data_IF_134559614098
#
_entry.id   IF_134559614098
#
_cell.length_a   1.000
_cell.length_b   1.000
_cell.length_c   1.000
_cell.angle_alpha   90.00
_cell.angle_beta   90.00
_cell.angle_gamma   90.00
#
_symmetry.space_group_name_H-M   'P 1'
#
loop_
_entity.id
_entity.type
_entity.pdbx_description
1 polymer ?
#
# COMPACT_ATOMS: atom_id res chain seq x y z
N UNK A 1 7.00 -33.49 4.73
CA UNK A 1 7.26 -31.97 5.22
C UNK A 1 6.24 -30.90 4.57
N UNK A 2 5.79 -29.99 5.27
CA UNK A 2 5.45 -29.08 4.65
C UNK A 2 5.46 -28.00 5.70
N UNK A 3 6.51 -26.50 5.07
CA UNK A 3 6.16 -25.58 5.88
C UNK A 3 7.03 -24.46 5.32
N UNK A 4 6.93 -23.90 4.50
CA UNK A 4 7.39 -22.66 3.35
C UNK A 4 6.26 -21.63 4.18
N UNK A 5 6.84 -21.37 5.74
CA UNK A 5 6.11 -19.86 5.47
C UNK A 5 6.67 -19.22 5.29
N UNK A 6 5.44 -18.39 4.45
CA UNK A 6 5.12 -16.98 4.04
C UNK A 6 5.03 -16.17 5.39
N UNK A 7 5.97 -15.72 6.14
CA UNK A 7 5.36 -14.77 7.13
C UNK A 7 4.71 -13.72 6.38
N UNK A 8 3.09 -13.55 6.73
CA UNK A 8 2.66 -12.75 6.00
C UNK A 8 1.80 -11.74 7.53
N UNK A 9 1.92 -10.08 7.40
CA UNK A 9 1.05 -9.59 8.41
C UNK A 9 2.62 -9.20 9.57
N UNK A 10 2.98 -7.56 9.50
CA UNK A 10 3.69 -7.13 10.53
C UNK A 10 3.67 -7.77 12.35
N UNK A 11 4.83 -7.74 12.81
CA UNK A 11 4.78 -7.78 14.50
C UNK A 11 4.44 -6.66 14.77
N UNK A 12 3.69 -6.08 14.29
CA UNK A 12 3.45 -4.52 15.10
C UNK A 12 2.16 -4.49 15.36
N UNK A 13 1.78 -3.73 16.68
CA UNK A 13 0.04 -3.90 17.10
C UNK A 13 -0.47 -2.39 16.46
N UNK A 14 -2.47 -2.83 16.85
CA UNK A 14 -2.59 -1.75 16.29
C UNK A 14 -2.62 -0.48 16.53
N UNK A 15 -1.96 0.10 17.63
CA UNK A 15 -1.39 1.09 18.23
C UNK A 15 -0.22 1.70 16.79
N UNK A 16 0.62 0.95 16.67
CA UNK A 16 2.06 1.62 15.61
C UNK A 16 1.10 1.58 14.36
N UNK A 17 0.26 1.36 14.38
CA UNK A 17 -0.88 1.07 12.46
C UNK A 17 -2.03 2.09 12.51
N UNK A 18 -2.42 2.63 13.88
CA UNK A 18 -3.08 4.73 14.15
C UNK A 18 -1.99 5.25 13.64
N UNK A 19 -1.00 5.16 14.52
CA UNK A 19 -0.18 6.35 14.35
C UNK A 19 0.52 6.04 12.96
N UNK A 20 0.86 5.41 12.52
CA UNK A 20 1.30 5.80 11.13
C UNK A 20 0.29 5.91 10.16
N UNK A 21 -1.12 6.08 10.40
CA UNK A 21 -2.50 6.45 9.94
C UNK A 21 -2.21 8.32 9.99
N UNK A 22 -1.93 8.62 11.59
CA UNK A 22 -1.90 10.01 11.60
C UNK A 22 -0.45 10.67 11.36
N UNK A 23 0.50 10.13 11.42
CA UNK A 23 1.90 10.60 10.88
C UNK A 23 1.73 10.61 9.26
N UNK A 24 1.26 10.22 8.71
CA UNK A 24 0.77 10.24 7.02
C UNK A 24 -0.37 11.36 6.71
N UNK A 25 -0.92 12.07 7.89
CA UNK A 25 -1.54 13.15 8.05
C UNK A 25 -0.80 14.41 8.13
N UNK A 26 0.32 14.08 8.58
CA UNK A 26 1.16 15.51 9.64
C UNK A 26 0.41 16.15 10.87
N UNK A 27 -0.19 15.14 11.12
CA UNK A 27 -1.28 15.63 12.42
C UNK A 27 -0.05 15.10 13.63
N UNK A 28 -0.34 16.00 14.96
CA UNK A 28 0.34 15.79 16.48
C UNK A 28 -0.74 15.03 16.54
N UNK A 29 -0.67 13.94 17.75
CA UNK A 29 -1.69 13.64 18.30
C UNK A 29 -2.92 14.12 19.25
N UNK A 30 -2.92 15.65 19.84
CA UNK A 30 -4.02 16.53 20.15
C UNK A 30 -4.64 16.54 18.61
N UNK A 31 -4.29 17.04 17.44
CA UNK A 31 -4.85 17.34 16.43
C UNK A 31 -5.50 15.84 15.55
N UNK A 32 -5.29 14.88 15.97
CA UNK A 32 -5.59 13.65 15.67
C UNK A 32 -7.15 12.90 16.33
N UNK A 33 -6.51 13.34 17.57
CA UNK A 33 -7.40 13.11 19.00
C UNK A 33 -8.83 13.96 18.65
N UNK A 34 -8.17 15.39 18.45
CA UNK A 34 -10.00 15.28 18.22
C UNK A 34 -10.54 15.33 16.61
N UNK A 35 -9.62 15.20 15.59
CA UNK A 35 -10.38 14.69 14.91
C UNK A 35 -11.61 13.49 15.01
N UNK A 36 -10.66 12.75 15.35
CA UNK A 36 -11.24 11.09 15.75
C UNK A 36 -12.78 11.57 17.27
N UNK A 37 -12.60 12.58 17.67
CA UNK A 37 -13.90 12.96 19.15
C UNK A 37 -13.33 12.10 19.96
N UNK A 38 -12.22 12.10 20.35
CA UNK A 38 -11.68 11.27 21.54
C UNK A 38 -10.61 12.45 22.38
N UNK A 39 -10.25 11.85 23.42
CA UNK A 39 -9.68 12.85 24.42
C UNK A 39 -8.03 12.62 24.04
N UNK A 40 -7.32 14.00 24.21
CA UNK A 40 -5.51 13.44 24.10
C UNK A 40 -4.77 12.08 24.62
N UNK A 41 -5.31 12.13 25.63
CA UNK A 41 -5.17 10.91 26.62
C UNK A 41 -5.38 9.47 26.46
N UNK A 42 -6.75 9.76 25.99
CA UNK A 42 -7.48 8.25 25.19
C UNK A 42 -6.91 7.76 24.21
N UNK A 43 -6.30 8.95 23.04
CA UNK A 43 -6.01 8.93 21.97
C UNK A 43 -4.26 8.05 22.20
N UNK A 44 -3.89 9.00 22.90
CA UNK A 44 -1.97 8.56 23.61
C UNK A 44 -1.68 7.06 24.25
N UNK A 45 -2.91 6.53 24.53
CA UNK A 45 -3.65 5.32 25.13
C UNK A 45 -3.24 4.19 24.02
N UNK A 46 -4.06 4.61 23.43
CA UNK A 46 -4.11 3.67 21.70
C UNK A 46 -2.88 3.39 20.65
N UNK A 47 -2.05 4.09 20.94
CA UNK A 47 -0.79 4.08 19.97
C UNK A 47 0.34 3.29 21.07
N UNK A 48 -0.09 3.56 22.09
CA UNK A 48 0.78 2.45 23.43
C UNK A 48 0.23 1.10 23.79
N UNK A 49 -1.11 1.02 22.92
CA UNK A 49 -1.58 -0.17 23.25
C UNK A 49 -1.91 -0.21 24.71
N UNK A 50 -1.72 0.79 25.28
CA UNK A 50 -2.68 0.53 26.73
C UNK A 50 -3.73 0.50 26.77
N UNK A 51 -4.83 1.15 25.91
CA UNK A 51 -6.41 0.44 25.53
C UNK A 51 -6.31 0.25 24.33
N UNK A 52 -7.80 -0.74 23.91
CA UNK A 52 -8.17 -0.84 22.42
C UNK A 52 -8.99 0.29 22.27
N UNK A 53 -8.51 -0.06 20.67
CA UNK A 53 -9.58 0.90 19.71
C UNK A 53 -10.90 0.62 19.92
N UNK A 54 -11.66 1.93 20.36
CA UNK A 54 -13.42 1.89 20.04
C UNK A 54 -13.59 1.61 18.71
N UNK A 55 -15.07 1.24 18.49
CA UNK A 55 -15.56 0.78 17.48
C UNK A 55 -15.66 2.28 16.85
N UNK A 56 -16.22 3.02 17.76
CA UNK A 56 -16.45 4.40 16.82
C UNK A 56 -15.06 5.10 16.48
N UNK A 57 -13.83 4.92 16.37
CA UNK A 57 -12.69 4.69 16.65
C UNK A 57 -12.47 4.31 15.30
N UNK A 58 -12.44 3.30 15.32
CA UNK A 58 -12.30 2.48 14.03
C UNK A 58 -13.45 2.92 12.52
N UNK A 59 -14.53 2.75 12.80
CA UNK A 59 -15.67 3.45 12.01
C UNK A 59 -14.90 4.66 11.36
N UNK A 60 -15.03 5.66 12.03
CA UNK A 60 -14.71 7.26 11.93
C UNK A 60 -13.00 7.00 10.86
N UNK A 61 -12.24 6.29 11.16
CA UNK A 61 -11.14 5.86 10.24
C UNK A 61 -11.48 5.53 9.01
N UNK A 62 -12.59 4.56 8.92
CA UNK A 62 -12.69 3.90 7.50
C UNK A 62 -13.31 5.02 6.91
N UNK A 63 -14.47 5.46 7.46
CA UNK A 63 -15.22 7.15 7.10
C UNK A 63 -14.23 8.11 6.48
N UNK A 64 -13.22 8.21 7.19
CA UNK A 64 -12.38 9.80 6.90
C UNK A 64 -11.63 9.11 5.71
N UNK A 65 -10.84 7.75 5.78
CA UNK A 65 -9.72 7.68 5.09
C UNK A 65 -9.69 6.19 4.04
N UNK A 66 -10.79 5.44 4.42
CA UNK A 66 -11.38 4.32 3.47
C UNK A 66 -10.21 3.17 4.30
N UNK A 67 -9.77 3.02 5.74
CA UNK A 67 -8.54 2.53 6.63
C UNK A 67 -9.64 0.90 6.56
N UNK A 68 -8.94 -0.06 6.05
CA UNK A 68 -9.10 -1.50 6.54
C UNK A 68 -9.39 -1.62 7.81
N UNK A 69 -10.75 -2.40 8.03
CA UNK A 69 -10.72 -2.58 9.75
C UNK A 69 -9.59 -4.36 9.96
N UNK A 70 -9.50 -4.84 9.03
CA UNK A 70 -8.52 -6.24 9.22
C UNK A 70 -7.01 -5.69 8.73
N UNK A 71 -6.84 -4.69 8.38
CA UNK A 71 -5.31 -4.23 8.45
C UNK A 71 -4.57 -3.74 10.22
N UNK A 72 -5.91 -2.68 9.95
CA UNK A 72 -5.69 -1.89 11.38
C UNK A 72 -5.59 -2.88 12.89
N UNK A 73 -6.29 -3.90 12.91
CA UNK A 73 -7.03 -4.52 14.01
C UNK A 73 -5.69 -5.61 14.12
N UNK A 74 -5.90 -6.10 12.86
CA UNK A 74 -5.38 -7.80 12.75
C UNK A 74 -3.87 -7.64 11.88
N UNK A 75 -3.69 -6.75 11.05
CA UNK A 75 -2.29 -6.83 10.04
C UNK A 75 -2.50 -7.28 8.91
N UNK A 76 -3.55 -7.66 8.70
CA UNK A 76 -4.60 -8.97 7.28
C UNK A 76 -4.70 -7.43 6.38
N UNK A 77 -3.78 -7.78 4.92
CA UNK A 77 -4.32 -7.17 3.57
C UNK A 77 -3.39 -6.04 3.90
N UNK A 78 -4.19 -4.84 2.97
CA UNK A 78 -3.48 -3.46 2.75
C UNK A 78 -4.31 -2.57 3.51
N UNK A 79 -3.46 -1.37 4.15
CA UNK A 79 -4.39 -0.15 5.19
C UNK A 79 -5.68 0.22 4.20
N UNK A 80 -5.06 0.38 3.22
CA UNK A 80 -6.42 1.20 2.26
C UNK A 80 -6.69 0.43 0.79
N UNK A 81 -7.62 0.26 0.43
CA UNK A 81 -8.11 -0.26 -1.18
C UNK A 81 -8.30 1.25 -1.74
N UNK A 82 -7.35 1.67 -2.21
CA UNK A 82 -7.31 2.99 -3.47
C UNK A 82 -7.15 2.48 -4.59
N UNK A 83 -7.82 3.06 -5.89
CA UNK A 83 -7.68 2.89 -7.56
C UNK A 83 -6.19 2.49 -7.79
N UNK A 84 -5.40 3.23 -7.29
CA UNK A 84 -3.90 3.37 -7.40
C UNK A 84 -3.29 2.69 -6.88
N UNK A 85 -4.03 1.74 -5.49
CA UNK A 85 -3.11 0.41 -5.02
C UNK A 85 -3.74 -0.97 -5.93
N UNK A 86 -5.04 -0.71 -6.20
CA UNK A 86 -5.14 -2.09 -7.05
C UNK A 86 -4.73 -1.62 -8.81
N UNK A 87 -4.88 -0.43 -9.13
CA UNK A 87 -4.08 -0.25 -10.47
C UNK A 87 -2.01 -0.58 -10.40
N UNK A 88 -1.69 -0.61 -8.73
CA UNK A 88 -0.26 -1.01 -9.08
C UNK A 88 -0.08 -2.36 -8.66
N UNK A 89 -1.35 -3.04 -8.16
CA UNK A 89 -1.22 -4.44 -7.81
C UNK A 89 -1.86 -5.00 -9.65
N UNK A 90 -2.57 -4.65 -10.26
CA UNK A 90 -2.90 -4.88 -11.68
C UNK A 90 -1.39 -5.70 -12.57
N UNK A 91 -0.75 -3.80 -12.35
CA UNK A 91 0.59 -3.52 -13.20
C UNK A 91 1.52 -4.54 -12.27
N UNK A 92 2.00 -4.97 -11.29
CA UNK A 92 2.34 -5.87 -10.54
C UNK A 92 2.27 -6.88 -11.11
N UNK A 93 1.06 -7.87 -11.59
CA UNK A 93 0.48 -8.68 -12.02
C UNK A 93 0.94 -9.47 -12.97
N UNK A 94 0.56 -8.20 -14.32
CA UNK A 94 1.07 -7.97 -15.35
C UNK A 94 2.18 -8.47 -16.01
N UNK A 95 3.15 -7.83 -15.14
CA UNK A 95 4.46 -8.00 -15.41
C UNK A 95 5.32 -9.24 -14.58
N UNK A 96 4.58 -9.71 -14.21
CA UNK A 96 5.08 -10.79 -13.63
C UNK A 96 4.30 -12.16 -14.56
N UNK A 97 3.20 -12.40 -14.76
CA UNK A 97 2.82 -12.74 -16.29
C UNK A 97 3.86 -12.65 -17.40
N UNK A 98 4.06 -11.20 -17.49
CA UNK A 98 5.20 -11.61 -18.63
C UNK A 98 6.69 -11.82 -18.21
N UNK A 99 7.11 -12.37 -17.47
CA UNK A 99 8.27 -12.67 -16.92
C UNK A 99 8.02 -13.96 -17.25
N UNK A 100 6.96 -14.62 -16.62
CA UNK A 100 6.58 -15.99 -16.45
C UNK A 100 6.68 -16.68 -18.30
N UNK A 101 5.85 -16.19 -18.78
CA UNK A 101 5.87 -16.30 -20.61
C UNK A 101 7.21 -16.27 -21.34
N UNK A 102 7.69 -14.78 -20.80
CA UNK A 102 8.86 -15.01 -21.91
C UNK A 102 10.46 -15.82 -21.43
N UNK A 103 9.73 -16.37 -20.25
CA UNK A 103 11.51 -16.74 -19.24
C UNK A 103 12.38 -16.32 -19.48
N UNK A 104 12.32 -14.58 -19.61
CA UNK A 104 13.17 -13.84 -19.44
C UNK A 104 13.30 -12.98 -17.75
N UNK A 105 14.66 -12.82 -17.37
CA UNK A 105 14.59 -12.16 -16.00
C UNK A 105 14.35 -10.17 -16.44
N UNK A 106 13.57 -10.19 -15.97
CA UNK A 106 13.98 -8.40 -15.60
C UNK A 106 13.99 -8.20 -14.52
N UNK A 107 15.26 -7.18 -14.35
CA UNK A 107 16.21 -6.64 -13.30
C UNK A 107 15.48 -5.71 -12.51
N UNK A 108 15.96 -5.86 -11.50
CA UNK A 108 15.13 -4.70 -10.52
C UNK A 108 15.24 -3.58 -11.18
N UNK A 109 16.45 -2.58 -11.42
CA UNK A 109 16.74 -1.67 -12.69
C UNK A 109 15.37 -1.77 -13.21
N UNK A 110 15.82 -2.19 -14.01
CA UNK A 110 14.00 -2.22 -15.00
C UNK A 110 12.73 -2.26 -14.56
N UNK A 111 12.90 -2.94 -13.44
CA UNK A 111 11.34 -3.27 -13.13
C UNK A 111 11.33 -1.43 -12.67
N UNK A 112 12.20 -0.87 -11.70
CA UNK A 112 12.10 0.46 -11.18
C UNK A 112 11.85 1.21 -12.28
N UNK A 113 12.65 1.15 -13.41
CA UNK A 113 12.56 2.29 -14.82
C UNK A 113 11.01 2.19 -15.41
N UNK A 114 10.61 1.29 -15.35
CA UNK A 114 9.00 0.62 -15.66
C UNK A 114 7.94 1.51 -15.12
N UNK A 115 8.23 1.12 -13.32
CA UNK A 115 7.88 1.55 -12.75
C UNK A 115 7.30 3.50 -12.43
N UNK A 116 8.59 3.86 -12.19
CA UNK A 116 8.55 5.26 -12.87
C UNK A 116 7.88 6.16 -14.00
N UNK A 117 8.49 5.32 -15.20
CA UNK A 117 7.30 5.85 -15.87
C UNK A 117 5.57 5.49 -15.95
N UNK A 118 5.50 4.15 -15.73
CA UNK A 118 3.83 3.93 -15.22
C UNK A 118 3.42 4.86 -14.55
N UNK A 119 3.90 5.21 -13.48
CA UNK A 119 3.53 6.14 -12.30
C UNK A 119 3.50 7.74 -12.88
N UNK A 120 4.19 8.16 -13.23
CA UNK A 120 4.34 9.41 -14.00
C UNK A 120 3.23 9.56 -14.74
N UNK A 121 2.59 8.77 -15.82
CA UNK A 121 1.34 8.59 -16.15
C UNK A 121 0.33 8.73 -16.43
N UNK A 122 0.40 8.12 -15.25
CA UNK A 122 -0.87 8.03 -14.08
C UNK A 122 -1.22 9.30 -13.56
N UNK A 123 -0.23 9.57 -13.26
CA UNK A 123 -0.17 11.28 -12.42
C UNK A 123 -1.04 12.34 -13.82
N UNK A 124 -0.92 11.90 -15.07
CA UNK A 124 -2.08 13.08 -15.96
C UNK A 124 -3.15 12.48 -16.32
N UNK A 125 -3.74 11.43 -15.46
CA UNK A 125 -5.60 10.66 -15.62
C UNK A 125 -5.50 10.09 -16.72
N UNK A 126 -4.02 9.84 -17.28
CA UNK A 126 -4.34 8.50 -18.65
C UNK A 126 -4.50 7.30 -18.16
N UNK A 127 -5.32 6.19 -17.94
CA UNK A 127 -5.09 5.25 -17.63
C UNK A 127 -4.90 4.06 -18.95
N UNK A 128 -3.38 3.54 -18.59
CA UNK A 128 -2.97 2.93 -19.06
C UNK A 128 -2.99 1.83 -19.20
N UNK A 129 -3.64 1.35 -20.76
CA UNK A 129 -4.12 -0.06 -21.10
C UNK A 129 -2.66 -0.89 -20.73
N UNK A 130 -2.59 -2.27 -20.88
CA UNK A 130 -1.90 -3.29 -21.08
C UNK A 130 -1.06 -3.32 -22.14
N UNK A 131 -1.33 -2.63 -23.13
CA UNK A 131 -0.85 -2.24 -24.71
C UNK A 131 0.56 -1.50 -24.51
N UNK A 132 0.17 -0.14 -23.57
CA UNK A 132 1.32 0.46 -22.93
C UNK A 132 2.58 0.35 -22.42
N UNK A 133 2.05 -1.06 -21.59
CA UNK A 133 3.28 -1.27 -20.49
C UNK A 133 4.22 -2.47 -21.62
N UNK A 134 3.14 -3.21 -22.27
CA UNK A 134 4.39 -4.11 -23.52
C UNK A 134 5.13 -3.26 -24.29
N UNK A 135 4.47 -2.32 -24.73
CA UNK A 135 5.60 -1.12 -25.54
C UNK A 135 6.46 -0.96 -24.96
N UNK A 136 6.38 -0.52 -23.90
CA UNK A 136 7.90 -0.35 -22.86
C UNK A 136 8.57 -1.10 -22.69
N UNK A 137 8.17 -2.47 -22.11
CA UNK A 137 8.87 -3.58 -21.83
C UNK A 137 9.71 -3.96 -23.05
N UNK A 138 9.67 -3.60 -24.13
CA UNK A 138 9.91 -4.13 -25.63
C UNK A 138 11.07 -2.77 -25.95
N UNK A 139 10.95 -1.86 -25.37
CA UNK A 139 11.59 -0.40 -25.68
C UNK A 139 13.09 -0.28 -24.68
N UNK A 140 12.76 -1.19 -23.35
CA UNK A 140 14.37 -1.48 -22.63
C UNK A 140 14.57 -2.71 -23.15
N UNK A 141 14.17 -3.62 -23.75
CA UNK A 141 14.73 -4.98 -24.45
C UNK A 141 15.70 -4.08 -25.42
N UNK A 142 15.22 -3.27 -26.38
CA UNK A 142 16.17 -2.48 -27.21
C UNK A 142 17.31 -1.83 -27.23
N UNK A 143 16.77 -1.17 -25.61
CA UNK A 143 18.28 -0.18 -24.78
C UNK A 143 19.24 -1.46 -24.47
N UNK A 144 19.07 -2.87 -24.25
CA UNK A 144 20.06 -3.46 -23.86
C UNK A 144 21.16 -4.48 -24.89
N UNK A 145 20.68 -4.01 -26.24
CA UNK A 145 21.36 -4.76 -27.62
C UNK A 145 22.00 -3.26 -28.08
N UNK A 146 22.53 -2.44 -27.54
CA UNK A 146 23.35 -1.50 -27.77
C UNK A 146 24.61 -1.22 -26.89
#
# INVERSE_FOLDING_TARGET
MPENAVATGSETGSGLRLQAVRIDQCMTQAQFARLLGVSVRTYHSYERESADLSLAVIAKLHELYNISSDWLLFGIGLPTRTEEGLALRAFAHALEQYRLESKKAVSATDFSDILERWFGEMGEGRLLGMDAVRIWIDILEKKQCQ
#
